data_IF_062376529482
#
_entry.id   IF_062376529482
#
_cell.length_a   1.000
_cell.length_b   1.000
_cell.length_c   1.000
_cell.angle_alpha   90.00
_cell.angle_beta   90.00
_cell.angle_gamma   90.00
#
_symmetry.space_group_name_H-M   'P 1'
#
loop_
_entity.id
_entity.type
_entity.pdbx_description
1 polymer ?
2 non-polymer ?
3 water ?
#
# COMPACT_ATOMS: atom_id res chain seq x y z
N UNK A 1 9.56 -10.18 -26.33
CA UNK A 1 8.59 -9.52 -25.45
C UNK A 1 8.73 -10.02 -24.02
N UNK A 2 8.81 -9.10 -23.06
CA UNK A 2 8.84 -9.52 -21.66
C UNK A 2 7.53 -10.18 -21.26
N UNK A 3 7.63 -11.33 -20.61
CA UNK A 3 6.47 -11.96 -19.99
C UNK A 3 6.71 -11.93 -18.49
N UNK A 4 5.92 -11.19 -17.72
CA UNK A 4 6.12 -11.18 -16.27
C UNK A 4 5.87 -12.57 -15.70
N UNK A 5 6.86 -13.10 -14.98
CA UNK A 5 6.73 -14.41 -14.39
C UNK A 5 5.69 -14.38 -13.29
N UNK A 6 4.85 -15.41 -13.24
CA UNK A 6 3.88 -15.57 -12.18
C UNK A 6 2.45 -15.24 -12.54
N UNK A 7 2.13 -15.12 -13.83
CA UNK A 7 0.77 -14.75 -14.25
C UNK A 7 -0.13 -15.99 -14.24
N UNK A 8 -1.28 -15.88 -13.59
CA UNK A 8 -2.19 -16.99 -13.43
C UNK A 8 -3.60 -16.54 -13.75
N UNK A 9 -4.26 -17.26 -14.66
CA UNK A 9 -5.71 -17.10 -14.82
C UNK A 9 -6.40 -17.91 -13.74
N UNK A 10 -7.11 -17.23 -12.83
CA UNK A 10 -7.66 -17.90 -11.67
C UNK A 10 -8.89 -18.74 -12.07
N UNK A 11 -9.20 -19.79 -11.31
CA UNK A 11 -10.36 -20.64 -11.66
C UNK A 11 -11.65 -19.84 -11.49
N UNK A 12 -12.65 -20.05 -12.35
CA UNK A 12 -13.91 -19.31 -12.19
C UNK A 12 -14.59 -19.70 -10.89
N UNK A 13 -14.95 -18.69 -10.11
CA UNK A 13 -15.60 -18.92 -8.84
C UNK A 13 -16.82 -18.03 -8.76
N UNK A 14 -17.85 -18.45 -8.02
CA UNK A 14 -19.02 -17.60 -7.88
C UNK A 14 -18.65 -16.33 -7.15
N UNK A 15 -19.37 -15.24 -7.41
CA UNK A 15 -19.05 -13.98 -6.74
C UNK A 15 -19.16 -14.13 -5.22
N UNK A 16 -18.25 -13.47 -4.52
CA UNK A 16 -18.36 -13.42 -3.08
C UNK A 16 -19.32 -12.31 -2.69
N UNK A 17 -20.10 -12.48 -1.62
CA UNK A 17 -20.97 -11.40 -1.18
C UNK A 17 -20.16 -10.29 -0.57
N UNK A 18 -20.61 -9.04 -0.69
CA UNK A 18 -19.96 -7.97 0.09
C UNK A 18 -20.22 -8.21 1.56
N UNK A 19 -19.16 -8.22 2.35
CA UNK A 19 -19.24 -8.59 3.76
C UNK A 19 -19.40 -7.33 4.60
N UNK A 20 -20.52 -7.24 5.32
CA UNK A 20 -20.86 -6.06 6.09
C UNK A 20 -20.27 -6.06 7.50
N UNK A 21 -19.68 -7.17 7.95
CA UNK A 21 -18.98 -7.20 9.22
C UNK A 21 -17.56 -6.67 9.11
N UNK A 22 -17.18 -6.15 7.94
CA UNK A 22 -15.79 -5.76 7.72
C UNK A 22 -15.37 -4.61 8.62
N UNK A 23 -16.32 -3.78 9.06
CA UNK A 23 -16.01 -2.63 9.91
C UNK A 23 -16.30 -2.87 11.38
N UNK A 24 -16.63 -4.12 11.75
CA UNK A 24 -16.92 -4.45 13.14
C UNK A 24 -15.82 -3.96 14.08
N UNK A 25 -14.57 -4.10 13.67
CA UNK A 25 -13.43 -3.89 14.57
C UNK A 25 -12.94 -2.43 14.59
N UNK A 26 -13.52 -1.54 13.76
CA UNK A 26 -13.04 -0.17 13.63
C UNK A 26 -11.55 -0.20 13.33
N UNK A 27 -11.15 -0.65 12.13
CA UNK A 27 -9.76 -1.06 11.93
C UNK A 27 -8.75 0.08 12.02
N UNK A 28 -9.13 1.32 11.68
CA UNK A 28 -8.12 2.36 11.55
C UNK A 28 -7.72 3.00 12.87
N UNK A 29 -8.38 2.69 13.98
CA UNK A 29 -7.97 3.22 15.28
C UNK A 29 -6.73 2.49 15.78
N UNK A 30 -5.75 3.26 16.25
CA UNK A 30 -4.46 2.70 16.65
C UNK A 30 -4.06 3.22 18.03
N UNK A 31 -2.80 3.04 18.43
CA UNK A 31 -2.38 3.32 19.80
C UNK A 31 -1.78 4.71 19.93
N UNK A 32 -2.15 5.40 21.00
CA UNK A 32 -1.67 6.75 21.21
C UNK A 32 -0.14 6.77 21.35
N UNK A 33 0.53 7.77 20.80
CA UNK A 33 2.00 7.85 20.95
C UNK A 33 2.40 8.04 22.40
N UNK A 34 3.68 7.79 22.67
CA UNK A 34 4.21 8.02 24.00
C UNK A 34 4.24 9.51 24.31
N UNK A 35 4.07 9.84 25.59
CA UNK A 35 4.06 11.23 26.01
C UNK A 35 5.47 11.81 26.11
N UNK A 36 6.46 11.00 26.49
CA UNK A 36 7.81 11.50 26.68
C UNK A 36 8.78 10.96 25.63
N UNK A 37 9.79 11.78 25.31
CA UNK A 37 10.81 11.34 24.37
C UNK A 37 11.53 10.10 24.89
N UNK A 38 11.78 10.03 26.20
CA UNK A 38 12.52 8.91 26.77
C UNK A 38 11.76 7.60 26.59
N UNK A 39 10.44 7.61 26.82
CA UNK A 39 9.60 6.44 26.57
C UNK A 39 9.73 5.98 25.12
N UNK A 40 9.66 6.92 24.18
CA UNK A 40 9.74 6.57 22.77
C UNK A 40 11.10 5.98 22.43
N UNK A 41 12.18 6.60 22.93
CA UNK A 41 13.51 6.08 22.63
C UNK A 41 13.70 4.69 23.20
N UNK A 42 13.11 4.40 24.37
CA UNK A 42 13.25 3.06 24.93
C UNK A 42 12.55 2.02 24.06
N UNK A 43 11.44 2.41 23.42
CA UNK A 43 10.65 1.47 22.64
C UNK A 43 11.35 1.03 21.35
N UNK A 44 12.36 1.78 20.90
CA UNK A 44 13.09 1.43 19.69
C UNK A 44 14.55 1.12 19.98
N UNK A 45 14.89 0.82 21.23
CA UNK A 45 16.30 0.62 21.60
C UNK A 45 16.90 -0.56 20.86
N UNK A 46 16.10 -1.60 20.62
CA UNK A 46 16.61 -2.76 19.91
C UNK A 46 16.90 -2.43 18.45
N UNK A 47 16.04 -1.63 17.82
CA UNK A 47 16.30 -1.20 16.45
C UNK A 47 17.57 -0.36 16.40
N UNK A 48 17.67 0.59 17.33
CA UNK A 48 18.84 1.47 17.37
C UNK A 48 20.12 0.66 17.54
N UNK A 49 20.09 -0.38 18.39
CA UNK A 49 21.26 -1.20 18.60
C UNK A 49 21.61 -2.02 17.36
N UNK A 50 20.61 -2.37 16.55
CA UNK A 50 20.88 -3.07 15.30
C UNK A 50 21.45 -2.15 14.23
N UNK A 51 21.42 -0.83 14.46
CA UNK A 51 22.10 0.11 13.59
C UNK A 51 21.30 0.59 12.41
N UNK A 52 20.14 -0.02 12.14
CA UNK A 52 19.31 0.40 11.03
C UNK A 52 17.91 -0.15 11.22
N UNK A 53 16.94 0.56 10.62
CA UNK A 53 15.56 0.12 10.55
C UNK A 53 15.40 -0.78 9.32
N UNK A 54 14.82 -1.96 9.52
CA UNK A 54 14.61 -2.91 8.43
C UNK A 54 13.16 -2.79 7.97
N UNK A 55 12.99 -2.41 6.70
CA UNK A 55 11.71 -2.00 6.13
C UNK A 55 11.33 -2.96 5.03
N UNK A 56 10.10 -3.49 5.12
CA UNK A 56 9.58 -4.37 4.07
C UNK A 56 8.82 -3.57 3.04
N UNK A 57 9.19 -3.78 1.78
CA UNK A 57 8.53 -3.13 0.63
C UNK A 57 9.03 -3.83 -0.62
N UNK A 58 8.78 -3.25 -1.79
CA UNK A 58 9.26 -3.89 -3.03
C UNK A 58 9.71 -2.80 -3.99
N UNK A 59 9.93 -3.19 -5.25
CA UNK A 59 10.16 -2.21 -6.31
C UNK A 59 9.10 -2.27 -7.40
N UNK A 60 7.92 -2.80 -7.10
CA UNK A 60 6.86 -2.93 -8.09
C UNK A 60 5.79 -1.85 -8.11
N UNK A 61 5.93 -0.78 -7.32
CA UNK A 61 4.91 0.24 -7.19
C UNK A 61 5.51 1.62 -7.47
N UNK A 62 5.46 2.03 -8.75
CA UNK A 62 5.91 3.38 -9.09
C UNK A 62 5.18 4.39 -8.22
N UNK A 63 5.91 5.44 -7.83
CA UNK A 63 5.53 6.52 -6.93
C UNK A 63 5.59 6.16 -5.47
N UNK A 64 5.70 4.87 -5.13
CA UNK A 64 5.63 4.40 -3.75
C UNK A 64 6.87 3.66 -3.29
N UNK A 65 7.29 2.64 -4.03
CA UNK A 65 8.57 1.98 -3.75
C UNK A 65 9.00 1.36 -5.06
N UNK A 66 10.05 1.92 -5.66
CA UNK A 66 10.50 1.53 -6.99
C UNK A 66 11.96 1.94 -7.10
N UNK A 67 12.66 1.36 -8.07
CA UNK A 67 14.05 1.75 -8.30
C UNK A 67 14.08 2.87 -9.33
N UNK A 68 14.62 4.02 -8.94
CA UNK A 68 14.76 5.13 -9.88
C UNK A 68 15.71 4.72 -10.99
N UNK A 69 15.30 4.82 -12.26
CA UNK A 69 16.17 4.35 -13.35
C UNK A 69 17.42 5.20 -13.55
N UNK A 70 17.47 6.41 -12.99
CA UNK A 70 18.60 7.32 -13.20
C UNK A 70 19.60 7.23 -12.05
N UNK A 71 19.14 7.29 -10.81
CA UNK A 71 20.02 7.23 -9.66
C UNK A 71 20.26 5.82 -9.16
N UNK A 72 19.41 4.85 -9.56
CA UNK A 72 19.48 3.49 -9.07
C UNK A 72 18.99 3.28 -7.65
N UNK A 73 18.49 4.31 -6.98
CA UNK A 73 18.10 4.19 -5.59
C UNK A 73 16.64 3.77 -5.47
N UNK A 74 16.33 3.03 -4.42
CA UNK A 74 14.94 2.73 -4.09
C UNK A 74 14.32 4.01 -3.54
N UNK A 75 13.15 4.37 -4.05
CA UNK A 75 12.56 5.65 -3.71
C UNK A 75 11.05 5.55 -3.87
N UNK A 76 10.36 6.63 -3.51
CA UNK A 76 8.92 6.69 -3.55
C UNK A 76 8.34 7.20 -2.24
N UNK A 77 7.02 7.41 -2.27
CA UNK A 77 6.30 7.91 -1.10
C UNK A 77 6.46 7.00 0.10
N UNK A 78 6.31 5.68 -0.09
CA UNK A 78 6.45 4.74 1.02
C UNK A 78 7.87 4.69 1.55
N UNK A 79 8.87 4.74 0.66
CA UNK A 79 10.26 4.81 1.09
C UNK A 79 10.48 6.04 1.97
N UNK A 80 9.91 7.17 1.57
CA UNK A 80 10.10 8.41 2.32
C UNK A 80 9.39 8.37 3.66
N UNK A 81 8.19 7.77 3.71
CA UNK A 81 7.50 7.59 4.98
C UNK A 81 8.36 6.76 5.93
N UNK A 82 8.91 5.65 5.43
CA UNK A 82 9.78 4.81 6.25
C UNK A 82 11.01 5.59 6.71
N UNK A 83 11.54 6.45 5.84
CA UNK A 83 12.71 7.23 6.21
C UNK A 83 12.43 8.21 7.34
N UNK A 84 11.18 8.69 7.44
CA UNK A 84 10.85 9.58 8.55
C UNK A 84 10.82 8.84 9.89
N UNK A 85 10.37 7.58 9.88
CA UNK A 85 10.51 6.74 11.07
C UNK A 85 11.98 6.59 11.44
N UNK A 86 12.82 6.28 10.46
CA UNK A 86 14.24 6.15 10.73
C UNK A 86 14.83 7.45 11.24
N UNK A 87 14.38 8.58 10.71
CA UNK A 87 14.85 9.87 11.23
C UNK A 87 14.56 10.01 12.71
N UNK A 88 13.36 9.60 13.13
CA UNK A 88 12.99 9.69 14.54
C UNK A 88 13.83 8.74 15.40
N UNK A 89 14.25 7.61 14.87
CA UNK A 89 15.05 6.67 15.65
C UNK A 89 16.50 7.12 15.73
N UNK A 90 17.08 7.48 14.58
CA UNK A 90 18.51 7.67 14.46
C UNK A 90 18.95 9.12 14.33
N UNK A 91 18.04 10.04 14.07
CA UNK A 91 18.37 11.43 13.86
C UNK A 91 18.48 11.82 12.40
N UNK A 92 18.78 10.87 11.52
CA UNK A 92 18.77 11.08 10.07
C UNK A 92 18.09 9.89 9.41
N UNK A 93 17.51 10.10 8.22
CA UNK A 93 16.71 9.04 7.59
C UNK A 93 17.49 7.92 6.91
N UNK A 94 18.82 8.00 6.80
CA UNK A 94 19.54 7.09 5.90
C UNK A 94 19.86 5.73 6.51
N UNK A 95 19.47 5.45 7.76
CA UNK A 95 19.79 4.18 8.40
C UNK A 95 18.64 3.18 8.21
N UNK A 96 18.50 2.74 6.95
CA UNK A 96 17.43 1.83 6.55
C UNK A 96 18.02 0.71 5.69
N UNK A 97 17.58 -0.51 5.95
CA UNK A 97 17.81 -1.65 5.08
C UNK A 97 16.46 -2.20 4.64
N UNK A 98 16.35 -2.55 3.36
CA UNK A 98 15.08 -3.03 2.81
C UNK A 98 15.08 -4.54 2.72
N UNK A 99 13.94 -5.15 3.03
CA UNK A 99 13.67 -6.55 2.69
C UNK A 99 12.62 -6.54 1.61
N UNK A 100 12.96 -7.09 0.45
CA UNK A 100 12.04 -7.08 -0.68
C UNK A 100 10.96 -8.13 -0.46
N UNK A 101 9.70 -7.69 -0.44
CA UNK A 101 8.56 -8.55 -0.13
C UNK A 101 7.46 -8.27 -1.15
N UNK A 102 6.76 -9.32 -1.57
CA UNK A 102 5.56 -9.10 -2.38
C UNK A 102 4.37 -8.76 -1.47
N UNK A 103 3.27 -8.33 -2.11
CA UNK A 103 2.04 -8.02 -1.38
C UNK A 103 1.58 -9.21 -0.56
N UNK A 104 1.73 -10.41 -1.11
CA UNK A 104 1.28 -11.62 -0.44
C UNK A 104 2.17 -12.01 0.73
N UNK A 105 3.32 -11.36 0.91
CA UNK A 105 4.26 -11.70 1.97
C UNK A 105 4.32 -10.66 3.10
N UNK A 106 3.54 -9.59 3.02
CA UNK A 106 3.65 -8.53 4.02
C UNK A 106 3.28 -9.04 5.42
N UNK A 107 2.20 -9.80 5.53
CA UNK A 107 1.77 -10.28 6.85
C UNK A 107 2.78 -11.28 7.40
N UNK A 108 3.24 -12.22 6.56
CA UNK A 108 4.15 -13.25 7.05
C UNK A 108 5.46 -12.67 7.54
N UNK A 109 6.01 -11.68 6.83
CA UNK A 109 7.28 -11.10 7.27
C UNK A 109 7.13 -10.46 8.64
N UNK A 110 5.97 -9.85 8.91
CA UNK A 110 5.75 -9.25 10.22
C UNK A 110 5.57 -10.33 11.29
N UNK A 111 4.81 -11.38 10.98
CA UNK A 111 4.61 -12.47 11.93
C UNK A 111 5.93 -13.13 12.30
N UNK A 112 6.84 -13.27 11.34
CA UNK A 112 8.12 -13.93 11.56
C UNK A 112 9.19 -12.98 12.03
N UNK A 113 8.84 -11.72 12.31
CA UNK A 113 9.81 -10.71 12.76
C UNK A 113 10.99 -10.60 11.81
N UNK A 114 10.71 -10.68 10.50
CA UNK A 114 11.74 -10.53 9.48
C UNK A 114 11.99 -9.08 9.08
N UNK A 115 11.10 -8.16 9.46
CA UNK A 115 11.29 -6.73 9.26
C UNK A 115 10.76 -6.03 10.51
N UNK A 116 11.23 -4.80 10.73
CA UNK A 116 10.65 -4.01 11.80
C UNK A 116 9.29 -3.46 11.40
N UNK A 117 9.17 -2.95 10.19
CA UNK A 117 7.92 -2.38 9.70
C UNK A 117 7.75 -2.73 8.23
N UNK A 118 6.51 -2.76 7.79
CA UNK A 118 6.16 -2.83 6.37
C UNK A 118 5.57 -1.47 6.01
N UNK A 119 6.15 -0.81 5.02
CA UNK A 119 5.57 0.41 4.44
C UNK A 119 5.42 0.09 2.96
N UNK A 120 4.27 -0.47 2.61
CA UNK A 120 4.04 -0.96 1.25
C UNK A 120 2.55 -0.95 0.98
N UNK A 121 2.02 0.26 0.77
CA UNK A 121 0.62 0.52 0.46
C UNK A 121 -0.34 -0.41 1.22
N UNK A 122 -0.12 -0.59 2.52
CA UNK A 122 -0.75 -1.71 3.22
C UNK A 122 -2.07 -1.27 3.82
N UNK A 123 -3.18 -1.63 3.18
CA UNK A 123 -4.49 -1.27 3.69
C UNK A 123 -4.75 -1.92 5.04
N UNK A 124 -5.28 -1.12 5.95
CA UNK A 124 -5.62 -1.58 7.29
C UNK A 124 -6.99 -2.22 7.23
N UNK A 125 -7.08 -3.50 7.57
CA UNK A 125 -8.35 -4.21 7.56
C UNK A 125 -8.53 -4.99 8.86
N UNK A 126 -9.78 -5.34 9.15
CA UNK A 126 -10.04 -6.13 10.35
C UNK A 126 -9.41 -7.51 10.27
N UNK A 127 -9.48 -8.15 9.10
CA UNK A 127 -8.85 -9.46 8.96
C UNK A 127 -7.35 -9.38 9.19
N UNK A 128 -6.70 -8.34 8.64
CA UNK A 128 -5.26 -8.22 8.85
C UNK A 128 -4.93 -7.90 10.30
N UNK A 129 -5.81 -7.16 10.97
CA UNK A 129 -5.57 -6.80 12.37
C UNK A 129 -5.64 -8.00 13.30
N UNK A 130 -6.21 -9.13 12.86
CA UNK A 130 -6.13 -10.36 13.64
C UNK A 130 -4.72 -10.92 13.67
N UNK A 131 -3.88 -10.51 12.72
CA UNK A 131 -2.55 -11.08 12.52
C UNK A 131 -1.40 -10.12 12.73
N UNK A 132 -1.57 -8.82 12.45
CA UNK A 132 -0.51 -7.83 12.61
C UNK A 132 -1.10 -6.57 13.22
N UNK A 133 -0.22 -5.70 13.67
CA UNK A 133 -0.64 -4.37 14.13
C UNK A 133 -0.42 -3.34 13.03
N UNK A 134 -1.02 -2.16 13.23
CA UNK A 134 -0.86 -1.07 12.27
C UNK A 134 -0.77 0.26 13.01
N UNK A 135 -0.01 1.17 12.42
CA UNK A 135 -0.05 2.58 12.78
C UNK A 135 -1.40 3.19 12.39
N UNK A 136 -1.58 4.46 12.78
CA UNK A 136 -2.67 5.25 12.23
C UNK A 136 -2.50 5.41 10.72
N UNK A 137 -3.56 5.92 10.08
CA UNK A 137 -3.58 6.02 8.62
C UNK A 137 -2.64 7.11 8.14
N UNK A 138 -1.76 6.77 7.19
CA UNK A 138 -0.86 7.78 6.62
C UNK A 138 -1.22 8.21 5.20
N UNK A 139 -2.15 7.53 4.55
CA UNK A 139 -2.63 7.94 3.24
C UNK A 139 -3.91 7.16 3.00
N UNK A 140 -4.93 7.82 2.44
CA UNK A 140 -6.22 7.17 2.21
C UNK A 140 -6.48 7.12 0.71
N UNK A 141 -6.45 5.92 0.14
CA UNK A 141 -6.68 5.71 -1.28
C UNK A 141 -8.02 5.03 -1.50
N UNK A 142 -8.40 4.85 -2.76
CA UNK A 142 -9.63 4.13 -3.05
C UNK A 142 -9.47 3.34 -4.33
N UNK A 143 -10.02 2.13 -4.33
CA UNK A 143 -9.87 1.23 -5.48
C UNK A 143 -10.65 1.77 -6.68
N UNK A 144 -9.99 1.84 -7.85
CA UNK A 144 -10.65 2.25 -9.08
C UNK A 144 -10.20 1.32 -10.22
N UNK A 145 -10.43 1.75 -11.46
CA UNK A 145 -10.17 0.94 -12.64
C UNK A 145 -9.21 1.70 -13.57
N UNK A 146 -8.25 0.96 -14.15
CA UNK A 146 -7.32 1.50 -15.14
C UNK A 146 -7.53 0.76 -16.46
N UNK A 147 -7.73 1.51 -17.53
CA UNK A 147 -7.95 0.90 -18.84
C UNK A 147 -7.32 1.78 -19.91
N UNK A 148 -7.05 1.25 -21.09
CA UNK A 148 -6.56 2.11 -22.17
C UNK A 148 -7.60 3.17 -22.55
N UNK A 149 -7.10 4.29 -23.09
CA UNK A 149 -7.99 5.42 -23.38
C UNK A 149 -9.07 5.07 -24.39
N UNK A 150 -8.85 4.09 -25.27
CA UNK A 150 -9.88 3.73 -26.24
C UNK A 150 -10.83 2.65 -25.75
N UNK A 151 -10.65 2.17 -24.52
CA UNK A 151 -11.49 1.10 -24.01
C UNK A 151 -12.86 1.66 -23.63
N UNK A 152 -13.93 0.90 -23.85
CA UNK A 152 -15.27 1.32 -23.41
C UNK A 152 -15.50 1.14 -21.91
N UNK A 153 -14.54 0.60 -21.18
CA UNK A 153 -14.72 0.33 -19.76
C UNK A 153 -14.77 1.65 -19.00
N UNK A 154 -15.90 1.93 -18.35
CA UNK A 154 -16.01 3.09 -17.46
C UNK A 154 -16.67 2.81 -16.12
N UNK A 155 -17.25 1.63 -15.92
CA UNK A 155 -17.90 1.32 -14.66
C UNK A 155 -17.64 -0.13 -14.28
N UNK A 156 -17.96 -0.45 -13.03
CA UNK A 156 -17.63 -1.77 -12.49
C UNK A 156 -18.27 -2.88 -13.31
N UNK A 157 -19.52 -2.69 -13.75
CA UNK A 157 -20.22 -3.75 -14.46
C UNK A 157 -19.56 -4.07 -15.80
N UNK A 158 -18.80 -3.11 -16.36
CA UNK A 158 -18.07 -3.36 -17.60
C UNK A 158 -16.96 -4.40 -17.44
N UNK A 159 -16.53 -4.66 -16.20
CA UNK A 159 -15.49 -5.64 -15.95
C UNK A 159 -15.98 -7.07 -16.09
N UNK A 160 -17.29 -7.32 -15.98
CA UNK A 160 -17.83 -8.67 -16.09
C UNK A 160 -17.44 -9.28 -17.42
N UNK A 161 -16.88 -10.50 -17.36
CA UNK A 161 -16.45 -11.20 -18.54
C UNK A 161 -15.17 -10.69 -19.18
N UNK A 162 -14.58 -9.60 -18.67
CA UNK A 162 -13.34 -9.07 -19.20
C UNK A 162 -12.16 -9.51 -18.33
N UNK A 163 -10.96 -9.42 -18.90
CA UNK A 163 -9.75 -9.87 -18.22
C UNK A 163 -9.24 -8.74 -17.34
N UNK A 164 -9.28 -8.95 -16.02
CA UNK A 164 -8.91 -7.93 -15.04
C UNK A 164 -7.74 -8.44 -14.24
N UNK A 165 -6.67 -7.66 -14.17
CA UNK A 165 -5.45 -8.04 -13.46
C UNK A 165 -5.44 -7.50 -12.04
N UNK A 166 -5.00 -8.36 -11.11
CA UNK A 166 -4.79 -7.99 -9.70
C UNK A 166 -3.54 -8.71 -9.20
N UNK A 167 -2.86 -8.09 -8.26
CA UNK A 167 -1.75 -8.78 -7.61
C UNK A 167 -2.28 -9.71 -6.54
N UNK A 168 -1.63 -10.86 -6.39
CA UNK A 168 -2.03 -11.80 -5.36
C UNK A 168 -1.76 -11.22 -3.98
N UNK A 169 -2.63 -11.55 -3.03
CA UNK A 169 -2.39 -11.11 -1.66
C UNK A 169 -2.91 -9.73 -1.36
N UNK A 170 -3.80 -9.20 -2.19
CA UNK A 170 -4.23 -7.81 -2.03
C UNK A 170 -5.71 -7.73 -1.72
N UNK A 171 -6.11 -6.61 -1.11
CA UNK A 171 -7.52 -6.33 -0.92
C UNK A 171 -8.19 -6.14 -2.27
N UNK A 172 -7.42 -5.76 -3.29
CA UNK A 172 -7.96 -5.49 -4.62
C UNK A 172 -8.58 -6.76 -5.20
N UNK A 173 -7.89 -7.89 -5.03
CA UNK A 173 -8.40 -9.17 -5.49
C UNK A 173 -9.74 -9.48 -4.81
N UNK A 174 -9.80 -9.26 -3.49
CA UNK A 174 -11.03 -9.54 -2.76
C UNK A 174 -12.21 -8.74 -3.30
N UNK A 175 -11.97 -7.48 -3.68
CA UNK A 175 -13.07 -6.65 -4.19
C UNK A 175 -13.51 -7.09 -5.59
N UNK A 176 -12.55 -7.45 -6.45
CA UNK A 176 -12.92 -7.96 -7.78
C UNK A 176 -13.69 -9.28 -7.68
N UNK A 177 -13.44 -10.07 -6.63
CA UNK A 177 -14.17 -11.32 -6.44
C UNK A 177 -15.63 -11.11 -6.07
N UNK A 178 -16.05 -9.86 -5.80
CA UNK A 178 -17.45 -9.56 -5.54
C UNK A 178 -18.24 -9.30 -6.80
N UNK A 179 -17.58 -9.07 -7.94
CA UNK A 179 -18.27 -8.61 -9.12
C UNK A 179 -19.08 -9.75 -9.72
N UNK A 180 -20.32 -9.45 -10.09
CA UNK A 180 -21.25 -10.44 -10.62
C UNK A 180 -21.87 -9.89 -11.89
N UNK A 181 -21.76 -10.59 -13.03
CA UNK A 181 -20.97 -11.81 -13.25
C UNK A 181 -19.47 -11.51 -13.15
N UNK A 182 -18.66 -12.52 -12.84
CA UNK A 182 -17.25 -12.26 -12.55
C UNK A 182 -16.50 -11.81 -13.78
N UNK A 183 -15.46 -11.00 -13.61
CA UNK A 183 -14.44 -10.88 -14.66
C UNK A 183 -13.69 -12.20 -14.77
N UNK A 184 -12.93 -12.30 -15.85
CA UNK A 184 -11.84 -13.27 -15.90
C UNK A 184 -10.70 -12.68 -15.08
N UNK A 185 -10.33 -13.32 -13.98
CA UNK A 185 -9.38 -12.74 -13.05
C UNK A 185 -8.00 -13.28 -13.34
N UNK A 186 -7.07 -12.39 -13.67
CA UNK A 186 -5.68 -12.71 -13.94
C UNK A 186 -4.86 -12.16 -12.79
N UNK A 187 -4.13 -13.02 -12.09
CA UNK A 187 -3.37 -12.57 -10.95
C UNK A 187 -1.87 -12.62 -11.24
N UNK A 188 -1.12 -11.73 -10.59
CA UNK A 188 0.32 -11.57 -10.80
C UNK A 188 0.99 -11.34 -9.45
N UNK A 189 2.33 -11.28 -9.47
CA UNK A 189 3.07 -11.01 -8.23
C UNK A 189 2.95 -9.56 -7.80
N UNK A 190 3.14 -8.62 -8.73
CA UNK A 190 3.13 -7.22 -8.35
C UNK A 190 2.46 -6.38 -9.42
N UNK A 191 2.16 -5.12 -9.06
CA UNK A 191 1.35 -4.28 -9.93
C UNK A 191 2.08 -3.91 -11.22
N UNK A 192 3.41 -3.84 -11.20
CA UNK A 192 4.14 -3.58 -12.43
C UNK A 192 3.88 -4.67 -13.46
N UNK A 193 3.64 -5.91 -12.99
CA UNK A 193 3.35 -7.02 -13.90
C UNK A 193 2.00 -6.81 -14.59
N UNK A 194 1.03 -6.22 -13.89
CA UNK A 194 -0.25 -5.90 -14.53
C UNK A 194 -0.06 -4.89 -15.64
N UNK A 195 0.83 -3.92 -15.43
CA UNK A 195 1.07 -2.93 -16.46
C UNK A 195 1.66 -3.59 -17.71
N UNK A 196 2.65 -4.47 -17.52
CA UNK A 196 3.23 -5.19 -18.65
C UNK A 196 2.14 -5.97 -19.39
N UNK A 197 1.30 -6.68 -18.65
CA UNK A 197 0.24 -7.48 -19.27
C UNK A 197 -0.69 -6.61 -20.09
N UNK A 198 -1.02 -5.41 -19.60
CA UNK A 198 -1.92 -4.54 -20.35
C UNK A 198 -1.21 -3.96 -21.57
N UNK A 199 0.06 -3.60 -21.41
CA UNK A 199 0.82 -3.10 -22.55
C UNK A 199 0.88 -4.14 -23.66
N UNK A 200 0.94 -5.42 -23.30
CA UNK A 200 0.99 -6.49 -24.28
C UNK A 200 -0.40 -7.00 -24.66
N UNK A 201 -1.45 -6.32 -24.21
CA UNK A 201 -2.84 -6.67 -24.52
C UNK A 201 -3.19 -8.10 -24.10
N UNK A 202 -2.61 -8.56 -22.99
CA UNK A 202 -2.93 -9.85 -22.40
C UNK A 202 -4.04 -9.77 -21.38
N UNK A 203 -4.49 -8.54 -21.07
CA UNK A 203 -5.60 -8.28 -20.17
C UNK A 203 -6.34 -7.06 -20.70
N UNK A 204 -7.47 -6.73 -20.08
CA UNK A 204 -8.28 -5.60 -20.51
C UNK A 204 -8.28 -4.43 -19.54
N UNK A 205 -8.04 -4.68 -18.25
CA UNK A 205 -8.04 -3.61 -17.27
C UNK A 205 -7.28 -4.07 -16.05
N UNK A 206 -6.90 -3.09 -15.22
CA UNK A 206 -6.30 -3.33 -13.92
C UNK A 206 -7.19 -2.67 -12.89
N UNK A 207 -7.37 -3.30 -11.72
CA UNK A 207 -8.16 -2.65 -10.68
C UNK A 207 -7.41 -2.72 -9.35
N UNK A 208 -7.08 -1.55 -8.80
CA UNK A 208 -6.46 -1.46 -7.47
C UNK A 208 -6.58 -0.01 -7.02
N UNK A 209 -5.88 0.31 -5.92
CA UNK A 209 -5.87 1.65 -5.35
C UNK A 209 -5.57 2.69 -6.42
N UNK A 210 -6.33 3.80 -6.39
CA UNK A 210 -6.11 4.85 -7.39
C UNK A 210 -4.70 5.44 -7.32
N UNK A 211 -4.11 5.46 -6.13
CA UNK A 211 -2.71 5.86 -5.95
C UNK A 211 -1.77 4.99 -6.77
N UNK A 212 -1.88 3.67 -6.63
CA UNK A 212 -1.04 2.74 -7.40
C UNK A 212 -1.32 2.90 -8.89
N UNK A 213 -2.60 3.00 -9.26
CA UNK A 213 -2.95 3.16 -10.67
C UNK A 213 -2.34 4.43 -11.26
N UNK A 214 -2.31 5.52 -10.48
CA UNK A 214 -1.68 6.76 -10.95
C UNK A 214 -0.21 6.54 -11.26
N UNK A 215 0.48 5.71 -10.47
CA UNK A 215 1.86 5.37 -10.78
C UNK A 215 1.98 4.64 -12.10
N UNK A 216 1.01 3.78 -12.40
CA UNK A 216 1.01 3.10 -13.70
C UNK A 216 0.73 4.07 -14.84
N UNK A 217 -0.18 5.03 -14.63
CA UNK A 217 -0.45 6.04 -15.66
C UNK A 217 0.80 6.86 -15.95
N UNK A 218 1.58 7.17 -14.91
CA UNK A 218 2.80 7.96 -15.14
C UNK A 218 3.77 7.23 -16.04
N UNK A 219 3.77 5.89 -15.99
CA UNK A 219 4.62 5.11 -16.88
C UNK A 219 4.01 4.93 -18.25
N UNK A 220 2.69 5.03 -18.39
CA UNK A 220 2.00 4.71 -19.64
C UNK A 220 0.82 5.67 -19.77
N UNK A 221 1.05 6.87 -20.30
CA UNK A 221 -0.04 7.87 -20.36
C UNK A 221 -1.13 7.54 -21.38
N UNK A 222 -1.01 6.44 -22.12
CA UNK A 222 -2.11 5.93 -22.93
C UNK A 222 -3.23 5.37 -22.06
N UNK A 223 -2.95 5.09 -20.78
CA UNK A 223 -3.95 4.58 -19.88
C UNK A 223 -4.61 5.72 -19.10
N UNK A 224 -5.83 5.46 -18.63
CA UNK A 224 -6.54 6.42 -17.78
C UNK A 224 -7.33 5.69 -16.70
N UNK A 225 -7.66 6.43 -15.65
CA UNK A 225 -8.38 5.89 -14.49
C UNK A 225 -9.84 6.26 -14.63
N UNK A 226 -10.71 5.28 -14.46
CA UNK A 226 -12.15 5.42 -14.65
C UNK A 226 -12.88 4.77 -13.49
N UNK A 227 -14.18 5.08 -13.42
CA UNK A 227 -15.09 4.38 -12.52
C UNK A 227 -15.20 5.01 -11.16
N UNK A 228 -16.13 4.49 -10.37
CA UNK A 228 -16.38 5.05 -9.03
C UNK A 228 -15.38 4.53 -8.03
N UNK A 229 -15.39 5.12 -6.85
CA UNK A 229 -14.66 4.56 -5.73
C UNK A 229 -15.26 3.19 -5.42
N UNK A 230 -14.44 2.14 -5.48
CA UNK A 230 -14.92 0.77 -5.31
C UNK A 230 -14.67 0.21 -3.91
N UNK A 231 -13.76 0.81 -3.13
CA UNK A 231 -13.41 0.30 -1.81
C UNK A 231 -12.32 1.16 -1.20
N UNK A 232 -12.56 1.66 0.02
CA UNK A 232 -11.58 2.48 0.70
C UNK A 232 -10.32 1.67 1.02
N UNK A 233 -9.18 2.34 0.96
CA UNK A 233 -7.87 1.71 1.18
C UNK A 233 -7.05 2.63 2.10
N UNK A 234 -7.24 2.51 3.41
CA UNK A 234 -6.48 3.35 4.34
C UNK A 234 -5.15 2.72 4.68
N UNK A 235 -4.04 3.34 4.24
CA UNK A 235 -2.73 2.74 4.42
C UNK A 235 -2.23 2.90 5.84
N UNK A 236 -1.66 1.83 6.38
CA UNK A 236 -1.00 1.90 7.67
C UNK A 236 0.38 1.29 7.56
N UNK A 237 1.25 1.68 8.48
CA UNK A 237 2.54 1.01 8.65
C UNK A 237 2.29 -0.30 9.38
N UNK A 238 2.67 -1.42 8.78
CA UNK A 238 2.43 -2.73 9.37
C UNK A 238 3.55 -3.08 10.34
N UNK A 239 3.14 -3.62 11.50
CA UNK A 239 4.03 -3.87 12.62
C UNK A 239 3.65 -5.22 13.22
N UNK A 240 4.64 -5.91 13.79
CA UNK A 240 4.35 -7.19 14.44
C UNK A 240 3.27 -7.00 15.51
N UNK A 241 2.35 -7.96 15.57
CA UNK A 241 1.15 -7.83 16.41
C UNK A 241 1.49 -7.45 17.85
N UNK A 242 2.60 -7.97 18.37
CA UNK A 242 2.91 -7.79 19.78
C UNK A 242 3.78 -6.59 20.07
N UNK A 243 4.34 -5.93 19.05
CA UNK A 243 5.22 -4.79 19.32
C UNK A 243 4.39 -3.51 19.39
N UNK A 244 3.62 -3.39 20.47
CA UNK A 244 2.80 -2.20 20.69
C UNK A 244 3.65 -0.96 20.88
N UNK A 245 4.84 -1.09 21.44
CA UNK A 245 5.72 0.07 21.58
C UNK A 245 6.09 0.68 20.24
N UNK A 246 6.37 -0.16 19.26
CA UNK A 246 6.69 0.36 17.93
C UNK A 246 5.48 1.00 17.27
N UNK A 247 4.28 0.49 17.53
CA UNK A 247 3.07 1.15 17.04
C UNK A 247 2.99 2.59 17.58
N UNK A 248 3.14 2.74 18.91
CA UNK A 248 3.11 4.08 19.49
C UNK A 248 4.22 4.95 18.92
N UNK A 249 5.42 4.40 18.74
CA UNK A 249 6.53 5.18 18.20
C UNK A 249 6.20 5.68 16.79
N UNK A 250 5.78 4.77 15.90
CA UNK A 250 5.44 5.18 14.54
C UNK A 250 4.31 6.19 14.54
N UNK A 251 3.34 6.02 15.43
CA UNK A 251 2.26 7.00 15.47
C UNK A 251 2.78 8.37 15.88
N UNK A 252 3.82 8.41 16.73
CA UNK A 252 4.48 9.66 17.02
C UNK A 252 5.11 10.29 15.78
N UNK A 253 5.80 9.48 14.97
CA UNK A 253 6.35 9.97 13.70
C UNK A 253 5.25 10.53 12.81
N UNK A 254 4.12 9.81 12.73
CA UNK A 254 3.05 10.30 11.86
C UNK A 254 2.46 11.61 12.38
N UNK A 255 2.28 11.75 13.70
CA UNK A 255 1.88 13.04 14.24
C UNK A 255 2.87 14.13 13.86
N UNK A 256 4.17 13.85 13.97
CA UNK A 256 5.16 14.84 13.58
C UNK A 256 4.99 15.26 12.13
N UNK A 257 4.95 14.30 11.21
CA UNK A 257 4.97 14.68 9.79
C UNK A 257 3.64 15.29 9.34
N UNK A 258 2.52 14.92 9.97
CA UNK A 258 1.26 15.57 9.60
C UNK A 258 1.27 17.05 9.98
N UNK A 259 2.04 17.42 11.00
CA UNK A 259 1.97 18.76 11.57
C UNK A 259 3.17 19.64 11.25
N UNK A 260 4.29 19.06 10.82
CA UNK A 260 5.49 19.85 10.59
C UNK A 260 5.73 20.15 9.11
N UNK A 261 4.76 19.84 8.25
CA UNK A 261 4.88 20.11 6.84
C UNK A 261 5.45 18.97 6.02
N UNK A 262 6.00 17.93 6.66
CA UNK A 262 6.68 16.87 5.91
C UNK A 262 5.70 16.06 5.07
N UNK A 263 4.54 15.72 5.64
CA UNK A 263 3.56 14.97 4.87
C UNK A 263 3.15 15.72 3.61
N UNK A 264 2.87 17.02 3.76
CA UNK A 264 2.50 17.82 2.59
C UNK A 264 3.62 17.82 1.55
N UNK A 265 4.87 17.93 1.99
CA UNK A 265 6.00 17.93 1.08
C UNK A 265 6.09 16.60 0.33
N UNK A 266 5.87 15.49 1.05
CA UNK A 266 5.94 14.18 0.40
C UNK A 266 4.81 13.97 -0.58
N UNK A 267 3.60 14.43 -0.25
CA UNK A 267 2.50 14.34 -1.21
C UNK A 267 2.82 15.12 -2.47
N UNK A 268 3.31 16.36 -2.30
CA UNK A 268 3.64 17.17 -3.47
C UNK A 268 4.79 16.56 -4.26
N UNK A 269 5.71 15.85 -3.58
CA UNK A 269 6.84 15.25 -4.27
C UNK A 269 6.39 14.10 -5.17
N UNK A 270 5.40 13.32 -4.72
CA UNK A 270 5.08 12.05 -5.35
C UNK A 270 3.71 11.96 -6.00
N UNK A 271 2.70 12.68 -5.51
CA UNK A 271 1.31 12.32 -5.79
C UNK A 271 0.50 13.43 -6.43
N UNK A 272 1.14 14.49 -6.93
CA UNK A 272 0.37 15.59 -7.51
C UNK A 272 -0.47 15.16 -8.72
N UNK A 273 -0.12 14.03 -9.35
CA UNK A 273 -0.94 13.50 -10.44
C UNK A 273 -2.39 13.30 -10.02
N UNK A 274 -2.65 13.07 -8.73
CA UNK A 274 -4.00 12.80 -8.29
C UNK A 274 -4.79 14.06 -7.98
N UNK A 275 -4.14 15.22 -7.90
CA UNK A 275 -4.80 16.46 -7.61
C UNK A 275 -4.05 17.18 -6.52
N UNK A 276 -4.51 18.36 -6.14
CA UNK A 276 -3.85 19.10 -5.06
C UNK A 276 -3.91 18.32 -3.77
N UNK A 277 -2.92 18.55 -2.92
CA UNK A 277 -2.78 17.78 -1.69
C UNK A 277 -4.01 18.00 -0.80
N UNK A 278 -4.61 16.95 -0.26
CA UNK A 278 -5.64 17.12 0.76
C UNK A 278 -4.95 17.36 2.09
N UNK A 279 -5.74 17.58 3.13
CA UNK A 279 -5.21 17.52 4.47
C UNK A 279 -4.73 16.09 4.72
N UNK A 280 -3.71 15.90 5.55
CA UNK A 280 -3.32 14.53 5.90
C UNK A 280 -4.47 13.82 6.56
N UNK A 281 -4.53 12.49 6.43
CA UNK A 281 -5.59 11.74 7.11
C UNK A 281 -5.56 12.01 8.61
N UNK A 282 -6.73 12.17 9.19
CA UNK A 282 -6.80 12.44 10.63
C UNK A 282 -6.59 11.14 11.40
N UNK A 283 -5.66 11.10 12.34
CA UNK A 283 -5.43 9.86 13.10
C UNK A 283 -6.57 9.57 14.06
N UNK A 284 -6.84 8.29 14.25
CA UNK A 284 -7.83 7.82 15.21
C UNK A 284 -7.13 6.91 16.21
N UNK A 285 -7.44 7.10 17.49
CA UNK A 285 -6.79 6.36 18.57
C UNK A 285 -7.82 5.57 19.39
N UNK A 286 -7.46 4.33 19.75
CA UNK A 286 -8.33 3.51 20.60
C UNK A 286 -8.26 3.99 22.04
N UNK A 287 -7.15 4.58 22.43
CA UNK A 287 -6.88 4.92 23.82
C UNK A 287 -6.52 6.39 23.95
#
# INVERSE_FOLDING_TARGET
>A
LPTPVGMEIMPPQPPLPPDSSSQDCDPTASLRPFATKAEADAAVADIRARGRLIVGLDIGSNLFSFRDPITGEITGFDVDIAGEVARDIFGVPSHVEYRILSAAERVTALQKSQVDIVVKTMSITCERRKLVNFSTVYLDANQRILAPRDSPITKVSDLSGKRVCVARGTTSLRRIREIAPPPVIVSVVNWADCLVALQQREIDAVSTDDTILAGLVEEDPYLHIVGPDMADQPYGVGINLDNTGLVRFVNGTLERIRNDGTWNTLYRKWLTVLGPAPAPPTPRYVD
#
